data_IF_922165499503
#
_entry.id   IF_922165499503
#
_cell.length_a   1.000
_cell.length_b   1.000
_cell.length_c   1.000
_cell.angle_alpha   90.00
_cell.angle_beta   90.00
_cell.angle_gamma   90.00
#
_symmetry.space_group_name_H-M   'P 1'
#
loop_
_entity.id
_entity.type
_entity.pdbx_description
1 polymer ?
#
# COMPACT_ATOMS: atom_id res chain seq x y z
N UNK A 1 -15.68 51.30 16.29
CA UNK A 1 -14.33 50.56 16.99
C UNK A 1 -15.52 49.13 17.50
N UNK A 2 -16.56 48.83 18.20
CA UNK A 2 -16.80 47.72 18.28
C UNK A 2 -17.44 46.89 17.63
N UNK A 3 -17.97 47.01 16.20
CA UNK A 3 -18.79 45.98 15.30
C UNK A 3 -16.90 44.90 14.95
N UNK A 4 -15.68 45.62 14.91
CA UNK A 4 -14.50 44.54 14.24
C UNK A 4 -14.63 43.46 15.56
N UNK A 5 -14.33 43.89 16.43
CA UNK A 5 -14.31 42.73 17.71
C UNK A 5 -15.20 41.65 17.97
N UNK A 6 -16.40 41.85 17.58
CA UNK A 6 -17.86 41.22 17.56
C UNK A 6 -17.58 40.11 16.60
N UNK A 7 -17.07 40.81 15.22
CA UNK A 7 -16.88 39.78 14.16
C UNK A 7 -15.36 38.89 14.32
N UNK A 8 -15.12 39.20 14.90
CA UNK A 8 -13.00 38.34 15.46
C UNK A 8 -13.49 37.08 16.43
N UNK A 9 -14.19 37.32 17.27
CA UNK A 9 -14.87 36.51 18.29
C UNK A 9 -15.76 35.67 17.72
N UNK A 10 -16.19 35.78 16.67
CA UNK A 10 -17.30 35.05 16.05
C UNK A 10 -16.65 33.88 14.83
N UNK A 11 -15.93 34.26 14.53
CA UNK A 11 -14.54 33.81 13.67
C UNK A 11 -13.96 32.63 13.97
N UNK A 12 -13.52 33.26 15.33
CA UNK A 12 -12.92 32.24 16.25
C UNK A 12 -13.70 31.35 16.68
N UNK A 13 -14.62 30.75 17.65
CA UNK A 13 -15.66 30.23 17.82
C UNK A 13 -15.88 29.18 16.76
N UNK A 14 -16.42 29.73 15.21
CA UNK A 14 -16.59 28.97 14.31
C UNK A 14 -15.79 27.99 13.74
N UNK A 15 -14.18 28.75 13.84
CA UNK A 15 -12.87 28.07 13.81
C UNK A 15 -12.56 26.53 14.53
N UNK A 16 -12.67 26.96 15.75
CA UNK A 16 -12.78 26.32 16.70
C UNK A 16 -13.65 25.05 16.56
N UNK A 17 -14.58 25.20 16.72
CA UNK A 17 -15.84 24.26 16.52
C UNK A 17 -15.46 23.34 15.07
N UNK A 18 -15.09 23.93 14.52
CA UNK A 18 -14.85 23.34 12.94
C UNK A 18 -13.34 22.29 13.30
N UNK A 19 -12.08 22.45 13.80
CA UNK A 19 -11.41 21.92 13.92
C UNK A 19 -11.79 21.05 14.82
N UNK A 20 -12.25 20.81 15.90
CA UNK A 20 -12.26 20.23 17.03
C UNK A 20 -13.23 18.98 16.11
N UNK A 21 -14.04 19.28 15.32
CA UNK A 21 -15.34 18.27 14.88
C UNK A 21 -14.50 17.47 13.59
N UNK A 22 -13.43 18.28 12.71
CA UNK A 22 -12.34 17.67 11.97
C UNK A 22 -11.34 16.34 13.36
N UNK A 23 -10.76 16.61 14.33
CA UNK A 23 -10.09 15.61 14.58
C UNK A 23 -10.91 14.66 15.28
N UNK A 24 -12.04 15.01 15.69
CA UNK A 24 -12.95 13.86 16.35
C UNK A 24 -13.10 13.43 15.44
N UNK A 25 -13.67 13.38 14.08
CA UNK A 25 -13.90 12.69 12.95
C UNK A 25 -13.08 11.46 12.72
N UNK A 26 -11.56 12.05 12.25
CA UNK A 26 -10.46 11.40 12.37
C UNK A 26 -10.18 10.57 13.13
N UNK A 27 -10.27 10.47 14.63
CA UNK A 27 -10.13 9.77 15.13
C UNK A 27 -11.26 8.19 15.38
N UNK A 28 -12.43 8.83 14.96
CA UNK A 28 -13.90 7.70 14.55
C UNK A 28 -13.17 7.05 13.60
N UNK A 29 -12.87 7.25 12.42
CA UNK A 29 -12.58 6.63 11.08
C UNK A 29 -11.60 5.75 11.14
N UNK A 30 -10.43 6.17 12.47
CA UNK A 30 -9.24 5.54 12.73
C UNK A 30 -9.58 3.96 13.40
N UNK A 31 -10.75 4.53 13.83
CA UNK A 31 -11.39 2.87 15.09
C UNK A 31 -12.13 2.43 14.27
N UNK A 32 -13.11 2.86 13.11
CA UNK A 32 -13.30 2.07 12.56
C UNK A 32 -12.77 1.56 11.74
N UNK A 33 -11.84 2.06 11.24
CA UNK A 33 -11.03 1.10 10.34
C UNK A 33 -10.36 0.16 10.90
N UNK A 34 -9.51 0.21 12.24
CA UNK A 34 -9.59 -0.82 13.34
C UNK A 34 -10.18 -1.93 13.33
N UNK A 35 -11.49 -1.81 13.32
CA UNK A 35 -13.01 -2.54 13.78
C UNK A 35 -12.81 -3.51 12.58
N UNK A 36 -12.95 -3.02 11.56
CA UNK A 36 -13.85 -3.75 10.37
C UNK A 36 -12.92 -3.95 9.32
N UNK A 37 -11.44 -3.05 9.51
CA UNK A 37 -10.38 -3.71 8.48
C UNK A 37 -9.67 -5.25 7.90
N UNK A 38 -10.57 -5.97 8.82
CA UNK A 38 -10.08 -7.18 8.75
C UNK A 38 -11.50 -8.44 8.39
N UNK A 39 -11.97 -9.29 9.18
CA UNK A 39 -12.69 -10.07 9.29
C UNK A 39 -14.04 -9.59 9.02
N UNK A 40 -14.61 -8.65 10.17
CA UNK A 40 -15.61 -7.92 10.58
C UNK A 40 -16.26 -7.27 9.63
N UNK A 41 -17.23 -6.42 9.22
CA UNK A 41 -18.14 -6.13 8.48
C UNK A 41 -18.80 -5.08 9.37
N UNK A 42 -19.22 -3.88 9.02
CA UNK A 42 -20.34 -2.97 9.46
C UNK A 42 -21.58 -3.40 8.61
N UNK A 43 -22.90 -3.06 9.62
CA UNK A 43 -23.85 -2.56 9.02
C UNK A 43 -23.58 -1.52 7.88
N UNK A 44 -25.11 -1.87 7.54
CA UNK A 44 -25.52 -1.27 6.03
C UNK A 44 -25.65 0.81 6.83
N UNK A 45 -26.35 0.15 8.05
CA UNK A 45 -26.89 1.44 8.82
C UNK A 45 -25.52 2.23 9.35
N UNK A 46 -24.88 1.69 9.90
CA UNK A 46 -23.41 1.60 10.30
C UNK A 46 -23.02 2.75 9.21
N UNK A 47 -22.58 1.69 8.52
CA UNK A 47 -22.23 2.49 7.31
C UNK A 47 -22.73 4.07 6.61
N UNK A 48 -24.09 3.77 6.83
CA UNK A 48 -25.04 5.59 6.55
C UNK A 48 -24.77 6.21 7.27
N UNK A 49 -24.82 6.29 8.71
CA UNK A 49 -24.34 6.88 9.53
C UNK A 49 -22.75 7.83 9.38
N UNK A 50 -21.75 6.77 9.40
CA UNK A 50 -20.64 7.70 9.07
C UNK A 50 -20.70 8.47 8.23
N UNK A 51 -21.30 7.74 6.86
CA UNK A 51 -20.94 8.84 5.79
C UNK A 51 -22.16 10.40 5.98
N UNK A 52 -23.16 10.23 6.72
CA UNK A 52 -24.01 11.41 6.77
C UNK A 52 -23.28 12.09 7.88
N UNK A 53 -22.62 11.72 8.85
CA UNK A 53 -22.09 12.57 9.49
C UNK A 53 -20.55 12.73 9.50
N UNK A 54 -20.55 12.99 8.20
CA UNK A 54 -19.51 13.37 7.34
C UNK A 54 -19.25 14.73 7.11
N UNK A 55 -18.50 15.77 6.94
CA UNK A 55 -18.42 17.13 6.63
C UNK A 55 -17.77 16.95 5.37
N UNK A 56 -17.77 18.39 4.27
CA UNK A 56 -17.92 18.04 3.19
C UNK A 56 -16.13 17.76 2.74
N UNK A 57 -15.07 18.07 3.80
CA UNK A 57 -13.74 18.41 3.44
C UNK A 57 -13.19 17.22 3.98
N UNK A 58 -14.05 16.37 4.64
CA UNK A 58 -13.55 14.43 5.18
C UNK A 58 -14.32 13.85 3.85
N UNK A 59 -15.48 13.97 3.49
CA UNK A 59 -16.71 13.15 2.46
C UNK A 59 -15.43 12.16 1.72
N UNK A 60 -14.50 12.57 0.97
CA UNK A 60 -13.09 11.55 0.54
C UNK A 60 -12.45 10.68 0.97
N UNK A 61 -12.00 11.22 2.64
CA UNK A 61 -11.40 10.04 3.10
C UNK A 61 -12.61 9.07 3.46
N UNK A 62 -13.55 9.71 4.60
CA UNK A 62 -14.56 8.83 4.54
C UNK A 62 -15.12 7.60 3.45
N UNK A 63 -14.95 8.13 2.48
CA UNK A 63 -15.39 7.20 1.04
C UNK A 63 -14.32 6.44 1.50
N UNK A 64 -13.22 6.48 1.51
CA UNK A 64 -11.86 5.80 0.85
C UNK A 64 -12.15 4.89 2.26
N UNK A 65 -12.22 5.18 3.29
CA UNK A 65 -12.39 4.05 4.79
C UNK A 65 -13.20 3.30 4.48
N UNK A 66 -14.58 3.90 4.22
CA UNK A 66 -15.51 2.49 3.99
C UNK A 66 -15.30 1.99 2.75
N UNK A 67 -14.43 2.07 2.03
CA UNK A 67 -14.11 1.02 1.01
C UNK A 67 -12.90 -0.25 1.40
N UNK A 68 -12.34 0.50 2.27
CA UNK A 68 -11.84 -0.18 3.34
C UNK A 68 -12.17 -0.90 3.91
N UNK A 69 -13.50 -1.62 4.45
CA UNK A 69 -14.02 -1.98 5.42
C UNK A 69 -15.15 -2.83 5.04
N UNK A 70 -15.57 -2.54 4.33
CA UNK A 70 -16.82 -3.51 3.26
C UNK A 70 -16.73 -4.65 2.30
N UNK A 71 -17.51 -6.00 2.52
CA UNK A 71 -17.27 -7.18 1.53
C UNK A 71 -16.97 -6.99 0.03
N UNK A 72 -17.95 -6.22 -0.78
CA UNK A 72 -18.24 -5.78 -2.04
C UNK A 72 -17.24 -4.17 -2.25
N UNK A 73 -16.30 -4.03 -1.87
CA UNK A 73 -15.51 -3.13 -1.93
C UNK A 73 -15.16 -3.16 -3.68
N UNK A 74 -14.99 -2.00 -3.88
CA UNK A 74 -14.13 -1.19 -4.79
C UNK A 74 -13.15 -0.55 -4.96
N UNK A 75 -12.17 -0.55 -4.12
CA UNK A 75 -11.05 -0.46 -3.86
C UNK A 75 -9.91 -0.04 -4.35
N UNK A 76 -9.91 -1.26 -5.56
CA UNK A 76 -9.10 -1.42 -6.49
C UNK A 76 -10.03 -0.46 -8.01
N UNK A 77 -10.76 -0.46 -7.99
CA UNK A 77 -11.33 0.61 -8.91
C UNK A 77 -10.55 1.77 -9.58
N UNK A 78 -10.63 2.11 -10.39
CA UNK A 78 -9.78 3.62 -11.02
C UNK A 78 -10.03 4.85 -10.11
N UNK A 79 -11.38 5.02 -9.57
CA UNK A 79 -11.50 6.04 -8.41
C UNK A 79 -10.03 5.98 -7.35
N UNK A 80 -10.70 4.72 -6.49
CA UNK A 80 -9.31 4.87 -5.89
C UNK A 80 -7.96 3.99 -5.70
N UNK A 81 -7.60 3.69 -6.91
CA UNK A 81 -6.19 3.66 -7.85
C UNK A 81 -6.12 5.32 -7.88
N UNK A 82 -6.33 6.27 -8.58
CA UNK A 82 -6.15 7.64 -8.29
C UNK A 82 -5.83 8.32 -7.62
N UNK A 83 -4.60 8.81 -7.37
CA UNK A 83 -4.33 9.99 -5.99
C UNK A 83 -5.46 10.92 -5.84
N UNK A 84 -5.67 10.79 -4.67
CA UNK A 84 -6.67 11.95 -4.02
C UNK A 84 -6.12 13.26 -3.73
N UNK A 85 -6.51 14.09 -3.76
CA UNK A 85 -6.27 15.25 -3.33
C UNK A 85 -4.85 15.40 -2.19
N UNK A 86 -4.28 16.37 -2.26
CA UNK A 86 -3.18 16.23 -0.59
C UNK A 86 -3.58 16.39 0.62
N UNK A 87 -4.82 17.31 0.84
CA UNK A 87 -5.44 17.05 2.46
C UNK A 87 -6.14 15.69 2.41
N UNK A 88 -6.75 15.52 1.25
CA UNK A 88 -6.96 14.04 1.55
C UNK A 88 -6.07 12.53 1.85
N UNK A 89 -5.13 12.73 0.96
CA UNK A 89 -3.77 11.94 1.57
C UNK A 89 -3.40 12.26 2.94
N UNK A 90 -3.03 12.96 3.45
CA UNK A 90 -3.29 13.45 4.95
C UNK A 90 -4.11 13.12 5.88
N UNK A 91 -5.30 13.27 5.50
CA UNK A 91 -6.34 12.76 6.47
C UNK A 91 -6.11 11.15 6.23
N UNK A 92 -5.83 10.26 5.58
CA UNK A 92 -5.91 9.33 5.48
C UNK A 92 -4.91 8.46 6.14
N UNK A 93 -3.79 9.83 6.34
CA UNK A 93 -2.37 9.09 7.11
C UNK A 93 -2.67 8.96 7.95
N UNK A 94 -3.59 10.55 8.97
CA UNK A 94 -3.61 10.35 10.23
C UNK A 94 -4.58 9.43 10.58
N UNK A 95 -5.61 8.98 9.97
CA UNK A 95 -6.71 7.97 10.01
C UNK A 95 -5.80 6.51 10.38
N UNK A 96 -4.59 6.19 9.53
CA UNK A 96 -3.92 5.07 9.94
C UNK A 96 -2.91 4.99 10.92
N UNK A 97 -2.45 6.03 11.00
CA UNK A 97 -1.75 6.72 12.50
C UNK A 97 -2.69 6.47 13.87
N UNK A 98 -3.69 6.69 14.00
CA UNK A 98 -4.39 6.36 15.06
C UNK A 98 -4.69 5.39 14.60
N UNK A 99 -5.36 4.54 13.62
CA UNK A 99 -5.38 2.77 13.94
C UNK A 99 -3.91 2.14 14.60
N UNK A 100 -2.70 2.78 14.30
CA UNK A 100 -1.74 1.87 14.95
C UNK A 100 -1.46 2.23 15.90
N UNK A 101 -1.88 3.42 16.86
CA UNK A 101 -1.89 3.94 17.99
C UNK A 101 -2.44 3.02 18.91
N UNK A 102 -3.90 2.98 17.89
CA UNK A 102 -4.70 1.51 19.10
C UNK A 102 -4.03 0.37 19.20
N UNK A 103 -3.17 -0.13 18.31
CA UNK A 103 -2.07 -1.38 18.79
C UNK A 103 -0.80 -1.26 19.36
N UNK A 104 -0.63 -0.05 19.43
CA UNK A 104 0.71 0.23 20.32
C UNK A 104 0.47 -0.39 21.87
N UNK A 105 1.72 -0.59 22.29
CA UNK A 105 2.24 -0.94 23.70
C UNK A 105 2.04 -0.10 24.80
N UNK A 106 2.03 1.03 24.66
CA UNK A 106 2.34 2.13 25.31
C UNK A 106 1.91 3.18 24.62
N UNK A 107 0.61 3.56 24.42
CA UNK A 107 -0.43 4.43 23.19
C UNK A 107 -0.39 5.64 23.93
N UNK A 108 -0.23 6.76 23.19
CA UNK A 108 -0.53 7.95 23.46
C UNK A 108 -2.16 8.38 23.37
N UNK A 109 -2.28 9.48 23.67
CA UNK A 109 -3.98 9.75 23.64
C UNK A 109 -4.18 10.09 21.50
N UNK A 110 -5.19 9.58 21.01
CA UNK A 110 -5.39 9.76 19.69
C UNK A 110 -5.68 11.22 19.30
N UNK A 111 -5.98 12.07 20.35
CA UNK A 111 -6.09 13.38 20.20
C UNK A 111 -5.12 14.36 20.03
N UNK A 112 -3.90 14.12 20.90
CA UNK A 112 -2.20 13.88 20.57
C UNK A 112 -1.91 13.76 19.18
N UNK A 113 -2.02 12.39 19.13
CA UNK A 113 -1.31 12.12 17.37
C UNK A 113 -1.79 13.05 16.15
N UNK A 114 -3.22 13.41 16.24
CA UNK A 114 -4.58 13.73 15.34
C UNK A 114 -3.97 15.49 15.16
N UNK A 115 -3.86 16.28 16.13
CA UNK A 115 -3.35 17.38 16.42
C UNK A 115 -1.67 17.40 15.98
N UNK A 116 -0.75 16.72 16.34
CA UNK A 116 0.13 16.72 16.01
C UNK A 116 0.33 16.58 14.49
N UNK A 117 -0.42 15.42 13.94
CA UNK A 117 0.08 15.52 12.43
C UNK A 117 -0.70 16.16 11.74
N UNK A 118 -2.07 16.85 12.21
CA UNK A 118 -2.81 17.92 11.39
C UNK A 118 -1.45 19.24 11.30
N UNK A 119 -0.76 19.65 11.93
CA UNK A 119 0.39 20.64 12.04
C UNK A 119 1.27 20.73 11.55
N UNK A 120 2.10 19.47 11.01
CA UNK A 120 3.40 19.06 10.42
C UNK A 120 3.00 19.12 9.14
N UNK A 121 4.45 18.95 8.66
CA UNK A 121 4.17 18.95 6.83
C UNK A 121 4.55 17.15 6.88
N UNK A 122 4.08 16.62 6.43
CA UNK A 122 4.11 15.40 6.16
C UNK A 122 4.69 14.98 4.87
N UNK A 123 5.92 14.43 4.40
CA UNK A 123 6.06 13.88 2.83
C UNK A 123 5.49 13.44 2.59
N UNK A 124 5.17 14.14 1.09
CA UNK A 124 4.10 13.34 0.26
C UNK A 124 4.42 11.69 -0.27
N UNK A 125 5.90 11.48 -0.15
CA UNK A 125 5.76 9.53 -0.84
C UNK A 125 5.38 9.26 0.69
N UNK A 126 5.38 9.64 1.56
CA UNK A 126 4.68 8.87 3.01
C UNK A 126 3.28 8.59 2.87
N UNK A 127 2.66 10.02 2.84
CA UNK A 127 1.62 9.77 2.54
C UNK A 127 0.83 8.90 1.31
N UNK A 128 1.37 8.28 0.19
CA UNK A 128 0.89 7.80 -1.10
C UNK A 128 1.72 6.36 -0.41
N UNK A 129 2.55 6.11 -0.33
CA UNK A 129 3.08 4.59 0.38
C UNK A 129 2.25 4.18 1.61
N UNK A 130 1.28 5.09 2.02
CA UNK A 130 0.36 4.35 3.34
C UNK A 130 -1.13 4.47 2.73
N UNK A 131 -0.96 5.25 1.81
CA UNK A 131 -2.51 5.41 0.95
C UNK A 131 -2.64 3.87 0.17
N UNK A 132 -1.71 3.36 -0.77
CA UNK A 132 -1.21 2.59 -1.72
C UNK A 132 -1.34 1.07 -0.32
N UNK A 133 -0.39 1.34 0.63
CA UNK A 133 -0.46 0.07 1.26
C UNK A 133 -1.96 0.03 2.32
N UNK A 134 -2.25 0.69 2.45
CA UNK A 134 -4.29 0.45 3.26
C UNK A 134 -4.95 0.28 2.30
N UNK A 135 -4.82 0.52 0.96
CA UNK A 135 -5.36 0.15 -0.16
C UNK A 135 -5.67 -1.61 -0.47
N UNK A 136 -3.85 -1.93 -0.81
CA UNK A 136 -3.80 -3.35 -1.25
C UNK A 136 -3.96 -4.06 0.51
N UNK A 137 -3.77 -3.63 1.33
CA UNK A 137 -3.90 -4.58 2.78
C UNK A 137 -5.71 -4.33 3.05
N UNK A 138 -6.26 -3.82 2.54
CA UNK A 138 -8.25 -4.33 2.57
C UNK A 138 -8.32 -4.84 1.01
N UNK A 139 -7.88 -4.96 0.28
CA UNK A 139 -8.15 -5.56 -1.13
C UNK A 139 -7.95 -7.12 -0.67
N UNK A 140 -6.39 -7.86 0.17
CA UNK A 140 -6.55 -8.95 0.62
C UNK A 140 -7.17 -9.41 2.27
N UNK A 141 -7.99 -8.37 2.65
CA UNK A 141 -9.01 -8.71 3.53
C UNK A 141 -10.26 -8.95 3.39
N UNK A 142 -10.76 -7.83 2.43
CA UNK A 142 -11.90 -8.21 1.60
C UNK A 142 -12.15 -8.67 0.72
N UNK A 143 -11.68 -9.08 -0.23
CA UNK A 143 -11.92 -9.57 -1.41
C UNK A 143 -11.25 -11.44 -1.41
N UNK A 144 -11.93 -11.84 -1.32
CA UNK A 144 -11.55 -13.53 -0.92
C UNK A 144 -12.32 -14.33 -1.96
N UNK A 145 -11.47 -15.26 -3.01
CA UNK A 145 -10.67 -15.55 -2.93
C UNK A 145 -9.42 -14.65 -3.63
N UNK A 146 -8.58 -14.30 -3.23
CA UNK A 146 -7.15 -13.24 -4.05
C UNK A 146 -7.28 -13.86 -5.31
N UNK A 147 -7.79 -13.10 -5.95
CA UNK A 147 -7.11 -13.09 -7.51
C UNK A 147 -7.26 -11.58 -8.63
N UNK A 148 -6.26 -11.14 -8.79
CA UNK A 148 -6.03 -9.83 -9.85
C UNK A 148 -5.70 -10.34 -11.01
N UNK A 149 -5.89 -11.53 -11.27
CA UNK A 149 -5.57 -11.94 -12.54
C UNK A 149 -6.02 -10.93 -14.18
N UNK A 150 -7.24 -10.18 -14.22
CA UNK A 150 -8.06 -9.66 -14.59
C UNK A 150 -7.47 -8.15 -14.55
N UNK A 151 -7.01 -7.65 -13.70
CA UNK A 151 -6.27 -6.37 -13.08
C UNK A 151 -4.83 -6.13 -13.78
N UNK A 152 -5.10 -4.88 -14.67
CA UNK A 152 -4.04 -4.20 -15.44
C UNK A 152 -3.73 -2.62 -15.08
N UNK A 153 -3.10 -2.49 -14.26
CA UNK A 153 -2.61 -1.39 -13.78
C UNK A 153 -2.16 -0.27 -14.87
N UNK A 154 -2.97 0.53 -15.32
CA UNK A 154 -2.55 1.82 -16.05
C UNK A 154 -2.05 3.25 -15.30
N UNK A 155 -1.01 3.35 -14.93
CA UNK A 155 0.11 3.86 -14.07
C UNK A 155 -0.32 5.60 -14.57
N UNK A 156 -0.40 5.82 -15.93
CA UNK A 156 -0.73 7.09 -16.19
C UNK A 156 -1.98 7.31 -16.13
N UNK A 157 -2.85 6.58 -15.71
CA UNK A 157 -4.21 6.98 -15.77
C UNK A 157 -4.63 7.21 -14.01
N UNK A 158 -3.86 7.75 -12.96
CA UNK A 158 -4.16 7.05 -12.07
C UNK A 158 -3.40 8.46 -11.12
N UNK A 159 -3.45 9.59 -11.88
CA UNK A 159 -2.77 10.84 -11.66
C UNK A 159 -1.30 10.92 -10.35
N UNK A 160 -0.69 9.71 -10.75
CA UNK A 160 0.39 9.93 -10.19
C UNK A 160 1.41 10.59 -11.10
N UNK A 161 2.44 11.61 -10.76
CA UNK A 161 3.07 13.16 -11.02
C UNK A 161 4.65 12.80 -11.55
N UNK A 162 4.75 11.62 -11.02
CA UNK A 162 6.49 11.56 -11.36
C UNK A 162 6.61 9.21 -11.06
N UNK A 163 8.08 9.58 -11.69
CA UNK A 163 8.47 7.67 -11.26
C UNK A 163 8.50 7.52 -9.69
N UNK A 164 8.81 8.41 -8.83
CA UNK A 164 8.43 8.05 -7.31
C UNK A 164 7.46 7.92 -7.19
N UNK A 165 6.42 7.67 -7.19
CA UNK A 165 4.84 7.93 -7.39
C UNK A 165 4.05 6.77 -7.81
N UNK A 166 4.34 6.46 -8.96
CA UNK A 166 4.31 5.19 -9.66
C UNK A 166 5.10 4.04 -9.16
N UNK A 167 6.42 4.14 -8.67
CA UNK A 167 7.23 3.11 -8.50
C UNK A 167 6.62 2.25 -7.18
N UNK A 168 6.04 3.67 -5.96
CA UNK A 168 5.37 3.37 -4.73
C UNK A 168 4.13 2.46 -5.21
N UNK A 169 3.20 2.76 -5.72
CA UNK A 169 2.18 2.18 -6.40
C UNK A 169 2.98 0.43 -6.70
N UNK A 170 3.22 0.55 -7.56
CA UNK A 170 3.83 -0.99 -7.96
C UNK A 170 4.52 -1.61 -7.05
N UNK A 171 5.35 -1.66 -6.07
CA UNK A 171 6.26 -1.86 -4.75
C UNK A 171 5.11 -2.33 -4.08
N UNK A 172 4.46 -1.60 -3.10
CA UNK A 172 3.06 -1.84 -2.81
C UNK A 172 2.70 -3.21 -3.05
N UNK A 173 1.78 -2.97 -4.18
CA UNK A 173 1.46 -4.31 -5.27
C UNK A 173 2.04 -5.21 -4.70
N UNK A 174 3.47 -5.06 -5.13
CA UNK A 174 4.21 -6.37 -5.33
C UNK A 174 4.61 -6.72 -3.85
N UNK A 175 4.75 -6.15 -2.96
CA UNK A 175 4.68 -6.76 -1.54
C UNK A 175 3.36 -7.13 -0.82
N UNK A 176 2.70 -7.12 -1.41
CA UNK A 176 1.35 -7.39 -1.43
C UNK A 176 0.90 -8.80 -1.78
N UNK A 177 1.63 -8.56 -3.17
CA UNK A 177 1.32 -10.18 -3.92
C UNK A 177 1.82 -11.25 -3.27
N UNK A 178 3.69 -10.59 -2.53
CA UNK A 178 4.62 -11.73 -2.08
C UNK A 178 3.76 -12.34 -1.00
N UNK A 179 3.64 -11.45 -0.31
CA UNK A 179 2.56 -11.93 1.54
C UNK A 179 1.44 -13.29 0.41
N UNK A 180 1.08 -13.19 0.08
CA UNK A 180 0.24 -14.10 -0.88
C UNK A 180 0.69 -15.35 -0.74
N UNK A 181 2.29 -15.32 -1.09
CA UNK A 181 2.71 -17.01 -1.08
C UNK A 181 3.74 -17.04 0.07
N UNK A 182 3.78 -16.29 0.51
CA UNK A 182 5.41 -16.25 1.52
C UNK A 182 4.83 -17.30 2.49
N UNK A 183 3.59 -17.37 3.31
CA UNK A 183 3.53 -18.86 3.96
C UNK A 183 3.39 -20.56 3.24
N UNK A 184 3.04 -20.22 2.31
CA UNK A 184 2.87 -21.82 1.16
C UNK A 184 4.73 -21.92 0.87
N UNK A 185 5.62 -20.63 0.82
CA UNK A 185 7.05 -21.10 0.65
C UNK A 185 7.63 -21.03 1.82
N UNK A 186 7.68 -20.73 2.83
CA UNK A 186 8.56 -20.48 4.23
C UNK A 186 8.05 -21.06 5.52
N UNK A 187 6.81 -21.41 5.48
CA UNK A 187 6.34 -22.00 6.79
C UNK A 187 5.38 -23.62 6.62
N UNK A 188 5.23 -23.95 5.41
CA UNK A 188 4.57 -24.89 5.04
C UNK A 188 5.78 -26.08 5.13
N UNK A 189 5.49 -26.99 5.37
CA UNK A 189 6.81 -28.45 5.57
C UNK A 189 6.14 -29.70 5.14
N UNK A 190 6.14 -30.11 3.97
CA UNK A 190 7.38 -29.73 2.66
C UNK A 190 6.58 -28.40 2.34
N UNK A 191 7.54 -27.73 1.42
CA UNK A 191 7.13 -26.41 0.51
C UNK A 191 5.90 -26.75 -0.35
N UNK A 192 4.84 -25.67 -0.37
CA UNK A 192 3.66 -25.60 -0.92
C UNK A 192 4.10 -24.84 -2.30
N UNK A 193 5.08 -25.21 -2.91
CA UNK A 193 5.54 -24.60 -4.22
C UNK A 193 4.13 -24.54 -5.22
N UNK A 194 3.37 -25.37 -5.53
CA UNK A 194 2.30 -25.48 -6.41
C UNK A 194 1.25 -24.74 -5.84
N UNK A 195 1.06 -24.56 -4.59
CA UNK A 195 -0.24 -23.50 -4.02
C UNK A 195 0.23 -22.42 -4.63
N UNK A 196 2.20 -21.69 -3.95
CA UNK A 196 2.51 -20.46 -4.37
C UNK A 196 2.20 -20.24 -6.34
N UNK A 197 2.74 -21.41 -7.26
CA UNK A 197 2.54 -21.22 -8.56
C UNK A 197 1.08 -20.57 -8.70
N UNK A 198 -0.14 -21.40 -8.33
CA UNK A 198 -1.67 -21.19 -8.46
C UNK A 198 -1.54 -19.50 -7.96
N UNK A 199 -1.17 -18.86 -7.15
CA UNK A 199 -1.63 -17.38 -6.58
C UNK A 199 -0.63 -16.65 -7.15
N UNK A 200 0.45 -17.05 -7.63
CA UNK A 200 1.26 -15.96 -8.58
C UNK A 200 0.99 -15.59 -10.16
N UNK A 201 -0.05 -16.95 -10.30
CA UNK A 201 -0.81 -16.70 -11.84
C UNK A 201 -2.03 -15.94 -11.63
N UNK A 202 -2.11 -15.34 -10.57
CA UNK A 202 -3.14 -14.41 -10.59
C UNK A 202 -2.90 -12.75 -10.11
N UNK A 203 -1.61 -12.85 -10.20
CA UNK A 203 -0.51 -11.62 -10.16
C UNK A 203 -1.84 -10.55 -11.21
N UNK A 204 -1.02 -9.02 -10.78
CA UNK A 204 -2.17 -8.61 -11.71
C UNK A 204 -0.88 -8.00 -12.83
N UNK A 205 -1.26 -7.24 -14.31
CA UNK A 205 0.06 -6.55 -15.11
C UNK A 205 -0.44 -5.07 -14.59
N UNK A 206 0.90 -4.55 -15.26
CA UNK A 206 1.04 -2.98 -15.14
C UNK A 206 1.05 -2.61 -16.64
N UNK A 207 0.48 -1.87 -17.26
CA UNK A 207 0.67 -0.86 -18.61
C UNK A 207 0.85 -2.29 -19.67
N UNK A 208 -0.38 -3.51 -19.35
CA UNK A 208 -0.31 -4.61 -20.02
C UNK A 208 0.72 -5.63 -20.14
N UNK A 209 1.94 -5.32 -19.50
CA UNK A 209 2.63 -5.76 -19.02
C UNK A 209 2.80 -6.72 -18.11
N UNK A 210 3.73 -8.20 -17.94
CA UNK A 210 3.78 -9.04 -16.60
C UNK A 210 4.09 -8.25 -15.52
N UNK A 211 3.78 -8.69 -14.23
CA UNK A 211 4.81 -8.28 -13.35
C UNK A 211 5.67 -7.63 -13.40
N UNK A 212 6.67 -9.10 -13.42
CA UNK A 212 8.02 -9.13 -13.59
C UNK A 212 8.42 -8.14 -14.23
N UNK A 213 7.84 -7.76 -15.66
CA UNK A 213 8.87 -7.07 -16.27
C UNK A 213 8.71 -5.47 -16.35
N UNK A 214 8.11 -5.17 -15.59
CA UNK A 214 8.32 -3.62 -14.58
C UNK A 214 9.47 -3.55 -14.07
N UNK A 215 10.14 -2.32 -14.72
CA UNK A 215 11.49 -2.41 -14.35
C UNK A 215 12.44 -0.78 -14.29
N UNK A 216 11.38 -0.07 -14.28
CA UNK A 216 11.53 1.77 -13.90
C UNK A 216 11.41 1.69 -12.59
N UNK A 217 12.76 1.60 -11.70
CA UNK A 217 13.05 2.16 -10.53
C UNK A 217 13.73 3.38 -10.50
N UNK A 218 14.19 3.90 -11.49
CA UNK A 218 15.10 4.96 -11.56
C UNK A 218 14.79 6.16 -11.12
N UNK A 219 13.65 5.94 -9.99
CA UNK A 219 13.26 7.44 -9.07
C UNK A 219 14.33 7.58 -7.70
N UNK A 220 14.18 8.57 -7.08
CA UNK A 220 15.53 8.77 -6.22
C UNK A 220 15.29 8.16 -5.14
N UNK A 221 16.04 7.52 -4.06
CA UNK A 221 15.88 6.91 -3.35
C UNK A 221 15.51 7.98 -1.55
N UNK A 222 14.40 7.34 -0.91
CA UNK A 222 14.24 8.50 0.30
C UNK A 222 14.08 7.08 1.67
N UNK A 223 14.78 7.76 2.85
CA UNK A 223 14.35 7.10 3.65
C UNK A 223 12.55 7.24 4.37
N UNK A 224 12.46 6.42 5.18
CA UNK A 224 11.43 6.63 5.98
C UNK A 224 11.18 4.64 7.04
N UNK A 225 9.96 5.39 8.05
CA UNK A 225 9.58 4.15 9.05
C UNK A 225 8.64 3.30 8.33
N UNK A 226 9.04 2.49 7.91
CA UNK A 226 8.39 0.95 7.13
C UNK A 226 7.91 0.16 8.13
N UNK A 227 8.58 0.25 9.12
CA UNK A 227 8.11 -0.71 11.04
C UNK A 227 8.22 0.53 11.75
N UNK A 228 7.09 0.66 12.75
CA UNK A 228 7.33 1.29 13.74
C UNK A 228 8.07 1.12 14.43
N UNK A 229 9.02 0.19 14.49
CA UNK A 229 9.89 -0.88 15.27
C UNK A 229 10.98 -0.57 15.23
N UNK A 230 11.51 -0.22 14.16
CA UNK A 230 12.90 -0.48 13.31
C UNK A 230 13.37 0.73 12.57
N UNK A 231 12.93 1.99 13.26
CA UNK A 231 13.86 3.27 12.65
C UNK A 231 13.84 3.37 11.22
N UNK A 232 13.77 4.48 10.42
CA UNK A 232 14.06 4.87 9.22
C UNK A 232 15.45 4.28 8.47
N UNK A 233 14.11 3.78 7.44
CA UNK A 233 15.72 2.98 6.46
C UNK A 233 15.14 3.29 4.47
N UNK A 234 16.07 2.92 4.05
CA UNK A 234 15.96 3.31 2.37
C UNK A 234 14.23 2.44 1.95
N UNK A 235 14.29 2.95 1.03
CA UNK A 235 12.82 2.58 0.05
C UNK A 235 13.00 1.52 -0.56
N UNK A 236 14.13 1.70 -1.58
CA UNK A 236 14.71 1.02 -2.56
C UNK A 236 15.24 -0.26 -1.80
N UNK A 237 15.99 0.14 -0.90
CA UNK A 237 16.53 -1.21 0.21
C UNK A 237 15.57 -2.36 0.49
N UNK A 238 14.41 -1.95 0.95
CA UNK A 238 13.57 -2.67 1.63
C UNK A 238 12.27 -3.17 0.31
N UNK A 239 11.92 -2.32 -0.28
CA UNK A 239 10.99 -2.80 -1.21
C UNK A 239 11.53 -3.56 -2.42
N UNK A 240 12.52 -3.03 -2.85
CA UNK A 240 13.24 -3.59 -4.03
C UNK A 240 13.53 -4.79 -3.66
N UNK A 241 13.99 -5.40 -2.41
CA UNK A 241 14.12 -6.22 -1.92
C UNK A 241 12.94 -7.14 -1.78
N UNK A 242 12.03 -6.46 -1.38
CA UNK A 242 10.65 -7.98 -1.27
C UNK A 242 11.06 -8.28 -2.90
N UNK A 243 10.53 -7.08 -3.86
CA UNK A 243 9.98 -7.76 -4.91
C UNK A 243 11.07 -8.62 -5.54
N UNK A 244 12.22 -8.54 -4.91
CA UNK A 244 13.67 -9.85 -5.83
C UNK A 244 12.91 -10.88 -5.09
N UNK A 245 12.69 -11.15 -3.50
CA UNK A 245 11.73 -11.68 -2.68
C UNK A 245 10.61 -12.78 -3.81
N UNK A 246 9.98 -12.14 -4.23
CA UNK A 246 9.12 -12.14 -5.30
C UNK A 246 9.34 -13.03 -6.40
N UNK A 247 10.30 -12.65 -7.15
CA UNK A 247 11.03 -12.94 -8.53
C UNK A 247 11.31 -14.53 -8.57
N UNK A 248 12.83 -14.41 -7.26
CA UNK A 248 13.07 -15.44 -6.97
C UNK A 248 11.98 -16.49 -6.31
N UNK A 249 11.06 -16.37 -6.12
CA UNK A 249 10.35 -17.61 -5.89
C UNK A 249 9.26 -18.02 -6.93
N UNK A 250 8.91 -17.04 -7.47
CA UNK A 250 8.27 -17.25 -8.79
C UNK A 250 9.56 -18.34 -9.72
N UNK A 251 10.52 -17.86 -9.83
CA UNK A 251 11.22 -18.89 -10.44
C UNK A 251 11.67 -20.17 -9.71
N UNK A 252 11.52 -20.52 -8.30
CA UNK A 252 11.57 -21.38 -7.46
C UNK A 252 10.32 -22.40 -7.50
N UNK A 253 8.90 -21.78 -8.00
CA UNK A 253 7.74 -22.45 -8.77
C UNK A 253 8.03 -23.13 -10.14
N UNK A 254 8.44 -22.10 -10.60
CA UNK A 254 8.58 -22.52 -12.11
C UNK A 254 9.79 -24.03 -12.34
N UNK A 255 10.70 -23.88 -11.55
CA UNK A 255 11.80 -24.95 -11.55
C UNK A 255 10.90 -26.31 -10.83
N UNK A 256 10.05 -26.18 -9.50
CA UNK A 256 10.08 -27.30 -8.63
C UNK A 256 8.65 -28.12 -9.67
N UNK A 257 7.78 -27.35 -9.92
CA UNK A 257 6.37 -27.76 -10.70
C UNK A 257 6.14 -28.12 -11.98
N UNK A 258 8.03 -28.14 -12.63
CA UNK A 258 8.51 -28.62 -14.14
C UNK A 258 7.75 -27.98 -14.95
N UNK A 259 7.58 -26.66 -15.13
CA UNK A 259 6.80 -25.30 -15.53
C UNK A 259 7.49 -25.39 -17.16
N UNK A 260 6.81 -24.38 -17.87
CA UNK A 260 7.32 -24.25 -19.16
C UNK A 260 9.28 -23.37 -19.05
N UNK A 261 10.13 -23.95 -19.47
CA UNK A 261 11.53 -23.48 -19.64
C UNK A 261 11.39 -22.31 -20.35
N UNK A 262 10.48 -22.26 -21.20
CA UNK A 262 10.26 -20.87 -21.85
C UNK A 262 9.68 -19.67 -21.16
N UNK A 263 8.52 -19.77 -20.02
CA UNK A 263 8.00 -19.07 -18.79
C UNK A 263 9.61 -18.67 -17.79
N UNK A 264 9.95 -19.78 -17.94
CA UNK A 264 11.43 -19.57 -16.64
C UNK A 264 11.90 -18.40 -17.59
N UNK A 265 12.37 -18.79 -18.85
CA UNK A 265 13.60 -18.08 -19.36
C UNK A 265 12.97 -16.13 -19.67
N UNK A 266 11.19 -16.11 -19.92
CA UNK A 266 11.04 -14.71 -19.98
C UNK A 266 11.23 -14.37 -18.71
N UNK A 267 10.99 -14.88 -17.70
CA UNK A 267 11.09 -13.82 -16.16
C UNK A 267 12.68 -13.15 -15.96
N UNK A 268 13.44 -14.61 -16.24
CA UNK A 268 14.73 -14.47 -15.57
C UNK A 268 15.03 -13.13 -16.91
N UNK A 269 14.98 -13.34 -18.07
CA UNK A 269 15.63 -11.79 -18.64
C UNK A 269 14.93 -11.34 -18.97
N UNK A 270 13.11 -10.85 -18.53
CA UNK A 270 12.02 -9.58 -18.62
C UNK A 270 12.21 -9.05 -17.78
N UNK A 271 13.05 -9.63 -16.42
CA UNK A 271 12.94 -8.83 -15.12
C UNK A 271 14.47 -8.38 -14.75
N UNK A 272 14.31 -7.10 -13.52
CA UNK A 272 15.53 -7.11 -12.77
C UNK A 272 15.97 -7.94 -12.51
N UNK A 273 15.73 -9.13 -12.67
CA UNK A 273 16.65 -10.40 -12.18
C UNK A 273 18.20 -10.31 -13.31
N UNK A 274 18.00 -10.02 -14.30
CA UNK A 274 19.45 -9.49 -14.97
C UNK A 274 19.76 -8.57 -14.90
N UNK A 275 19.40 -7.28 -14.45
CA UNK A 275 19.82 -6.13 -14.79
C UNK A 275 20.87 -6.07 -13.28
N UNK A 276 22.07 -5.82 -13.31
CA UNK A 276 23.14 -5.77 -11.97
C UNK A 276 22.97 -5.13 -11.61
N UNK A 277 22.33 -3.80 -11.71
CA UNK A 277 22.98 -2.41 -10.99
C UNK A 277 21.69 -2.78 -10.14
N UNK A 278 20.57 -3.26 -10.24
CA UNK A 278 19.40 -3.46 -9.25
C UNK A 278 20.00 -4.55 -8.26
N UNK A 279 21.07 -5.24 -8.13
CA UNK A 279 21.71 -6.09 -7.40
C UNK A 279 21.64 -5.93 -5.74
N UNK A 280 22.67 -4.79 -5.90
CA UNK A 280 22.30 -4.08 -4.58
C UNK A 280 21.51 -4.22 -3.29
N UNK A 281 20.13 -3.75 -3.83
CA UNK A 281 18.82 -4.17 -3.35
C UNK A 281 18.44 -5.95 -2.70
N UNK A 282 19.27 -6.64 -3.28
CA UNK A 282 18.90 -7.97 -3.42
C UNK A 282 19.56 -8.64 -2.07
N UNK A 283 19.73 -9.64 -0.65
CA UNK A 283 19.83 -10.05 -0.26
C UNK A 283 20.46 -11.39 -0.79
N UNK A 284 20.18 -11.87 -1.80
CA UNK A 284 20.45 -13.28 -2.34
C UNK A 284 21.20 -12.75 -3.96
N UNK A 285 22.30 -11.53 -3.47
CA UNK A 285 22.96 -11.15 -4.99
C UNK A 285 24.17 -12.73 -5.50
N UNK A 286 24.54 -13.59 -4.80
CA UNK A 286 25.23 -14.14 -4.45
C UNK A 286 24.55 -15.79 -5.93
N UNK A 287 23.16 -15.71 -5.59
CA UNK A 287 22.08 -16.49 -5.77
C UNK A 287 22.43 -15.46 -7.89
N UNK A 288 21.85 -14.67 -7.81
CA UNK A 288 21.62 -13.75 -9.26
C UNK A 288 22.71 -13.69 -9.84
N UNK A 289 24.00 -13.53 -9.31
CA UNK A 289 25.36 -13.70 -9.67
C UNK A 289 25.46 -15.38 -10.44
N UNK A 290 24.90 -16.82 -9.55
CA UNK A 290 24.94 -17.63 -10.02
C UNK A 290 23.93 -17.97 -11.28
N UNK A 291 23.28 -17.35 -11.32
CA UNK A 291 22.21 -17.49 -12.16
C UNK A 291 22.59 -17.15 -13.90
N UNK A 292 23.36 -16.63 -13.82
CA UNK A 292 23.65 -15.90 -15.21
C UNK A 292 25.10 -15.92 -15.82
N UNK A 293 26.14 -16.66 -14.99
CA UNK A 293 27.35 -17.76 -14.90
C UNK A 293 26.73 -18.32 -15.58
N UNK A 294 25.87 -19.46 -15.92
CA UNK A 294 25.30 -20.81 -16.18
C UNK A 294 25.24 -20.21 -17.69
N UNK A 295 24.77 -19.00 -18.21
CA UNK A 295 24.00 -18.50 -19.61
C UNK A 295 25.28 -18.18 -20.34
N UNK A 296 26.40 -18.29 -19.00
CA UNK A 296 27.34 -17.61 -20.56
C UNK A 296 28.72 -18.77 -21.55
N UNK A 297 27.87 -19.81 -21.27
CA UNK A 297 28.66 -21.07 -22.39
C UNK A 297 27.32 -20.96 -23.30
N UNK A 298 27.46 -20.76 -24.64
CA UNK A 298 27.31 -21.28 -25.65
C UNK A 298 28.75 -19.86 -26.91
#
# INVERSE_FOLDING_TARGET
MKKTTSFFIFFLITFGLHAQNKQSKLIELGKTYKNFMFVNNPTDDYVKNLKENSSEDLMATTDFIIQTIIPKTKIIDKAYLTLPDEQTLKNIYIVCSVNYNLHAKEPVTNEQIVDSLLNITIPRYEMIDRYYSMLFASYGNKVKPFNMSKIDFRLHEYNLQNDTEKGILFLRCMEFCGKQIWGLINIAKPMNTKGAYENIKKYPKFNGLKYYQYNDFNFPDFEMVIYTNRGKESYKNYFIGKYYEVLLNHLLCIKKEDKSEKEYHELLLGSILRDKDYYKYSKNKDILEGLFKEIKTD
#
